data_IF_079138730031
#
_entry.id   IF_079138730031
#
_cell.length_a   1.000
_cell.length_b   1.000
_cell.length_c   1.000
_cell.angle_alpha   90.00
_cell.angle_beta   90.00
_cell.angle_gamma   90.00
#
_symmetry.space_group_name_H-M   'P 1'
#
loop_
_entity.id
_entity.type
_entity.pdbx_description
1 polymer ?
#
# COMPACT_ATOMS: atom_id res chain seq x y z
N UNK A 1 -24.36 -19.90 28.67
CA UNK A 1 -22.99 -20.33 27.85
C UNK A 1 -22.23 -20.20 29.03
N UNK A 2 -21.30 -20.97 29.37
CA UNK A 2 -20.06 -20.80 30.38
C UNK A 2 -18.77 -20.32 29.67
N UNK A 3 -18.26 -18.98 29.64
CA UNK A 3 -17.28 -18.45 29.26
C UNK A 3 -16.14 -19.25 29.57
N UNK A 4 -16.00 -20.22 28.33
CA UNK A 4 -14.66 -20.29 28.66
C UNK A 4 -13.53 -20.00 28.75
N UNK A 5 -13.04 -19.12 30.01
CA UNK A 5 -11.97 -19.08 30.52
C UNK A 5 -10.53 -20.04 30.00
N UNK A 6 -9.69 -19.22 29.49
CA UNK A 6 -7.96 -19.84 29.53
C UNK A 6 -7.55 -19.57 30.86
N UNK A 7 -7.02 -20.38 31.66
CA UNK A 7 -6.63 -20.31 33.12
C UNK A 7 -5.52 -20.44 33.18
N UNK A 8 -4.92 -21.60 32.09
CA UNK A 8 -3.20 -21.97 32.51
C UNK A 8 -2.55 -21.00 31.67
N UNK A 9 -1.25 -20.82 31.90
CA UNK A 9 -0.48 -19.86 31.89
C UNK A 9 0.18 -20.41 30.02
N UNK A 10 0.24 -21.88 29.73
CA UNK A 10 0.93 -22.39 28.63
C UNK A 10 -0.60 -22.16 27.55
N UNK A 11 -1.74 -22.32 28.28
CA UNK A 11 -2.69 -22.06 27.65
C UNK A 11 -3.00 -20.74 26.57
N UNK A 12 -3.01 -20.09 27.54
CA UNK A 12 -2.71 -18.52 27.19
C UNK A 12 -1.60 -18.10 26.44
N UNK A 13 -0.75 -18.59 26.40
CA UNK A 13 0.37 -18.21 25.26
C UNK A 13 0.08 -19.29 24.18
N UNK A 14 -0.28 -20.68 23.97
CA UNK A 14 -0.39 -21.26 22.88
C UNK A 14 -2.02 -20.63 22.13
N UNK A 15 -2.76 -19.68 22.54
CA UNK A 15 -3.32 -19.20 22.08
C UNK A 15 -2.93 -17.80 21.65
N UNK A 16 -2.37 -17.01 22.30
CA UNK A 16 -1.79 -15.80 21.98
C UNK A 16 -0.73 -16.07 20.49
N UNK A 17 0.05 -17.07 20.56
CA UNK A 17 0.74 -17.67 19.69
C UNK A 17 0.16 -17.98 18.37
N UNK A 18 -1.44 -18.50 18.63
CA UNK A 18 -2.19 -19.01 17.40
C UNK A 18 -2.72 -17.64 16.81
N UNK A 19 -3.24 -16.77 17.63
CA UNK A 19 -3.21 -15.37 17.19
C UNK A 19 -2.51 -14.73 16.11
N UNK A 20 -1.34 -14.40 16.70
CA UNK A 20 -0.55 -14.23 15.96
C UNK A 20 -0.06 -14.96 14.41
N UNK A 21 -0.27 -15.90 14.34
CA UNK A 21 0.01 -16.34 13.42
C UNK A 21 -1.04 -16.69 12.21
N UNK A 22 -2.71 -16.58 12.75
CA UNK A 22 -3.54 -15.70 12.41
C UNK A 22 -3.85 -14.65 11.81
N UNK A 23 -3.24 -14.17 12.87
CA UNK A 23 -3.25 -12.37 12.40
C UNK A 23 -2.11 -12.11 10.60
N UNK A 24 -1.17 -12.71 10.68
CA UNK A 24 0.08 -12.76 9.49
C UNK A 24 -0.66 -13.44 8.56
N UNK A 25 -1.27 -14.76 8.19
CA UNK A 25 -2.08 -15.43 7.45
C UNK A 25 -2.90 -14.72 6.89
N UNK A 26 -3.67 -14.03 7.51
CA UNK A 26 -5.35 -12.63 7.22
C UNK A 26 -4.34 -11.82 6.27
N UNK A 27 -3.19 -11.20 7.05
CA UNK A 27 -2.17 -10.35 6.49
C UNK A 27 -1.85 -10.55 5.29
N UNK A 28 -1.38 -11.78 4.62
CA UNK A 28 -1.22 -12.40 3.69
C UNK A 28 -1.96 -13.09 2.62
N UNK A 29 -3.11 -12.14 3.15
CA UNK A 29 -4.68 -12.39 2.10
C UNK A 29 -5.18 -14.11 2.29
N UNK A 30 -4.88 -14.70 3.23
CA UNK A 30 -4.92 -16.06 3.71
C UNK A 30 -7.17 -15.81 4.27
N UNK A 31 -7.90 -16.52 3.27
CA UNK A 31 -9.32 -16.02 3.96
C UNK A 31 -9.63 -17.35 4.55
N UNK A 32 -9.70 -18.80 4.41
CA UNK A 32 -9.69 -19.69 4.77
C UNK A 32 -8.61 -20.71 4.87
N UNK A 33 -8.56 -21.82 6.27
CA UNK A 33 -7.71 -22.87 6.47
C UNK A 33 -8.21 -23.83 6.70
N UNK A 34 -7.99 -25.29 6.55
CA UNK A 34 -8.40 -26.66 7.41
C UNK A 34 -7.96 -26.35 8.47
N UNK A 35 -8.88 -25.95 9.75
CA UNK A 35 -8.04 -26.09 10.92
C UNK A 35 -7.56 -27.22 11.28
N UNK A 36 -7.81 -28.97 10.90
CA UNK A 36 -7.73 -29.96 11.44
C UNK A 36 -6.30 -29.92 10.99
N UNK A 37 -6.33 -30.11 9.35
CA UNK A 37 -4.78 -30.34 8.89
C UNK A 37 -3.76 -29.21 9.40
N UNK A 38 -4.27 -27.60 9.95
CA UNK A 38 -2.84 -26.86 10.37
C UNK A 38 -2.98 -27.45 11.86
N UNK A 39 -3.78 -28.02 12.92
CA UNK A 39 -3.12 -28.08 14.44
C UNK A 39 -2.25 -29.21 13.78
N UNK A 40 -2.84 -30.53 13.31
CA UNK A 40 -2.28 -32.06 12.80
C UNK A 40 -0.54 -31.14 12.36
N UNK A 41 -0.13 -30.75 11.52
CA UNK A 41 1.30 -30.14 10.89
C UNK A 41 1.88 -29.62 12.11
N UNK A 42 1.42 -28.88 12.80
CA UNK A 42 1.93 -28.34 14.11
C UNK A 42 2.08 -29.16 15.10
N UNK A 43 1.23 -30.57 15.28
CA UNK A 43 1.27 -31.53 16.14
C UNK A 43 2.28 -32.46 15.95
N UNK A 44 2.33 -32.86 14.35
CA UNK A 44 3.32 -33.40 14.29
C UNK A 44 4.96 -33.36 13.85
N UNK A 45 4.94 -31.68 13.49
CA UNK A 45 6.18 -31.00 13.51
C UNK A 45 6.64 -31.20 14.90
N UNK A 46 5.98 -30.59 15.99
CA UNK A 46 6.14 -30.83 17.64
C UNK A 46 6.83 -32.20 18.03
N UNK A 47 5.82 -33.15 17.75
CA UNK A 47 6.51 -34.63 17.93
C UNK A 47 7.85 -35.13 17.30
N UNK A 48 8.00 -34.78 16.16
CA UNK A 48 9.42 -35.13 14.85
C UNK A 48 8.63 -36.04 14.50
N UNK A 49 6.92 -36.25 13.93
CA UNK A 49 7.05 -37.04 13.03
C UNK A 49 7.15 -36.42 12.13
N UNK A 50 7.53 -37.85 10.88
CA UNK A 50 7.53 -37.62 9.43
C UNK A 50 6.40 -36.23 9.18
N UNK A 51 6.56 -35.50 8.54
CA UNK A 51 5.22 -34.53 7.90
C UNK A 51 4.48 -35.53 6.77
N UNK A 52 3.35 -34.97 6.83
CA UNK A 52 2.35 -35.85 5.77
C UNK A 52 2.78 -34.74 4.16
N UNK A 53 3.60 -33.78 4.21
CA UNK A 53 3.32 -33.04 3.30
C UNK A 53 4.99 -33.21 3.23
N UNK A 54 5.61 -33.57 1.88
CA UNK A 54 7.39 -32.82 2.01
C UNK A 54 7.84 -31.31 1.87
N UNK A 55 9.53 -31.05 2.30
CA UNK A 55 8.82 -29.84 2.57
C UNK A 55 9.28 -28.78 0.67
N UNK A 56 9.68 -29.66 -0.07
CA UNK A 56 9.70 -29.06 -1.54
C UNK A 56 7.98 -28.93 -2.07
N UNK A 57 7.30 -29.98 -1.50
CA UNK A 57 5.97 -29.92 -1.85
C UNK A 57 4.69 -28.81 -1.26
N UNK A 58 4.92 -28.42 0.40
CA UNK A 58 4.72 -27.42 0.91
C UNK A 58 5.58 -26.03 0.23
N UNK A 59 6.56 -26.34 -0.02
CA UNK A 59 7.06 -24.72 -0.63
C UNK A 59 5.94 -24.61 -1.96
N UNK A 60 5.92 -25.34 -2.90
CA UNK A 60 5.60 -25.17 -4.32
C UNK A 60 3.97 -24.83 -3.86
N UNK A 61 3.12 -25.47 -2.88
CA UNK A 61 1.94 -24.62 -2.73
C UNK A 61 1.53 -23.33 -2.29
N UNK A 62 2.83 -23.29 -1.15
CA UNK A 62 2.64 -21.97 -0.65
C UNK A 62 2.93 -20.61 -1.67
N UNK A 63 4.00 -21.13 -2.40
CA UNK A 63 4.25 -20.27 -3.44
C UNK A 63 3.20 -19.71 -4.62
N UNK A 64 2.36 -20.89 -5.07
CA UNK A 64 1.68 -20.92 -5.65
C UNK A 64 0.08 -19.97 -4.96
N UNK A 65 0.04 -20.50 -3.88
CA UNK A 65 -1.23 -19.60 -2.91
C UNK A 65 -0.56 -18.09 -3.27
N UNK A 66 0.59 -17.55 -2.60
CA UNK A 66 0.95 -16.70 -2.56
C UNK A 66 0.97 -15.71 -3.61
N UNK A 67 1.20 -16.47 -5.18
CA UNK A 67 1.02 -15.59 -6.49
C UNK A 67 -0.50 -15.79 -6.61
N UNK A 68 -1.37 -16.73 -6.63
CA UNK A 68 -2.72 -16.12 -6.78
C UNK A 68 -3.54 -15.09 -5.84
N UNK A 69 -2.99 -15.08 -4.44
CA UNK A 69 -3.25 -13.45 -3.60
C UNK A 69 -2.55 -12.56 -4.45
N UNK A 70 -1.30 -12.36 -4.45
CA UNK A 70 -1.16 -11.39 -5.21
C UNK A 70 -1.77 -10.92 -6.51
N UNK A 71 -1.94 -11.69 -7.17
CA UNK A 71 -2.55 -11.83 -8.64
C UNK A 71 -3.99 -11.26 -8.34
N UNK A 72 -5.01 -11.84 -7.29
CA UNK A 72 -6.10 -11.52 -7.06
C UNK A 72 -6.32 -9.80 -5.99
N UNK A 73 -5.45 -9.76 -5.71
CA UNK A 73 -5.29 -8.27 -4.98
C UNK A 73 -5.23 -7.37 -6.11
N UNK A 74 -4.05 -7.68 -7.11
CA UNK A 74 -3.32 -6.74 -8.19
C UNK A 74 -4.60 -6.53 -8.88
N UNK A 75 -5.96 -7.38 -9.42
CA UNK A 75 -7.03 -7.25 -10.27
C UNK A 75 -8.25 -6.26 -8.96
N UNK A 76 -8.02 -6.73 -7.98
CA UNK A 76 -9.10 -5.83 -7.31
C UNK A 76 -8.71 -4.30 -6.57
N UNK A 77 -7.21 -3.69 -6.61
CA UNK A 77 -6.95 -2.71 -6.51
C UNK A 77 -6.69 -2.04 -7.58
N UNK A 78 -6.87 -2.97 -9.07
CA UNK A 78 -6.71 -2.09 -10.33
C UNK A 78 -8.16 -1.70 -10.56
N UNK A 79 -9.28 -2.79 -10.23
CA UNK A 79 -10.73 -2.35 -10.43
C UNK A 79 -10.75 -1.31 -9.40
N UNK A 80 -10.73 -0.94 -8.16
CA UNK A 80 -11.28 0.02 -7.00
C UNK A 80 -10.38 0.90 -7.52
N UNK A 81 -9.24 0.96 -7.90
CA UNK A 81 -8.34 2.10 -8.00
C UNK A 81 -8.58 3.12 -9.68
N UNK A 82 -9.87 2.31 -10.58
CA UNK A 82 -9.92 2.42 -11.89
C UNK A 82 -11.71 3.31 -11.57
N UNK A 83 -12.45 2.20 -11.17
CA UNK A 83 -13.50 3.12 -10.11
C UNK A 83 -13.85 4.76 -9.71
N UNK A 84 -12.28 4.38 -8.47
CA UNK A 84 -12.07 5.71 -8.31
C UNK A 84 -11.74 6.93 -8.62
N UNK A 85 -10.76 6.94 -9.74
CA UNK A 85 -10.69 7.65 -10.20
C UNK A 85 -11.70 8.21 -11.37
N UNK A 86 -12.20 7.20 -12.06
CA UNK A 86 -13.68 7.68 -13.40
C UNK A 86 -14.47 8.70 -12.21
N UNK A 87 -14.62 8.11 -11.13
CA UNK A 87 -15.60 9.09 -10.40
C UNK A 87 -15.02 10.45 -9.68
N UNK A 88 -13.83 10.15 -9.40
CA UNK A 88 -13.14 11.79 -9.31
C UNK A 88 -12.94 12.29 -10.06
N UNK A 89 -12.65 11.92 -11.15
CA UNK A 89 -12.59 13.50 -12.32
C UNK A 89 -13.68 14.13 -12.74
N UNK A 90 -15.35 13.49 -11.81
CA UNK A 90 -16.22 14.69 -11.85
C UNK A 90 -16.66 15.37 -10.66
N UNK A 91 -15.38 15.03 -9.72
CA UNK A 91 -15.67 16.53 -8.39
C UNK A 91 -15.39 17.55 -8.85
N UNK A 92 -15.65 18.69 -8.49
CA UNK A 92 -15.51 19.92 -8.49
C UNK A 92 -13.53 20.12 -8.34
N UNK A 93 -13.31 20.94 -9.48
CA UNK A 93 -11.73 21.73 -9.10
C UNK A 93 -10.69 20.56 -8.90
N UNK A 94 -11.46 18.84 -9.35
CA UNK A 94 -10.45 17.91 -10.24
C UNK A 94 -10.43 18.43 -11.76
N UNK A 95 -8.98 18.25 -12.37
CA UNK A 95 -8.31 18.27 -13.69
C UNK A 95 -7.85 16.88 -13.74
N UNK A 96 -8.13 16.10 -14.90
CA UNK A 96 -7.86 15.16 -15.88
C UNK A 96 -6.56 15.32 -16.85
N UNK A 97 -5.04 15.09 -16.32
CA UNK A 97 -4.21 14.48 -17.73
C UNK A 97 -4.54 13.72 -18.69
N UNK A 98 -3.82 14.06 -19.87
CA UNK A 98 -3.59 12.90 -20.78
C UNK A 98 -3.58 11.61 -20.36
N UNK A 99 -2.02 11.93 -19.34
CA UNK A 99 -1.60 10.50 -18.65
C UNK A 99 -2.10 9.34 -17.84
N UNK A 100 -3.68 10.14 -17.41
CA UNK A 100 -4.82 10.00 -16.44
C UNK A 100 -4.25 10.45 -15.29
N UNK A 101 -3.61 11.03 -14.46
CA UNK A 101 -3.01 11.61 -13.61
C UNK A 101 -4.02 12.98 -13.19
N UNK A 102 -4.79 12.42 -11.70
CA UNK A 102 -5.94 13.67 -11.60
C UNK A 102 -5.13 14.08 -10.40
N UNK A 103 -5.43 15.72 -10.50
CA UNK A 103 -5.17 16.57 -9.34
C UNK A 103 -6.07 17.43 -9.02
N UNK A 104 -5.92 18.21 -7.95
CA UNK A 104 -6.75 19.07 -7.61
C UNK A 104 -6.08 20.44 -6.99
N UNK A 105 -6.49 21.52 -7.53
CA UNK A 105 -5.46 22.28 -6.71
C UNK A 105 -6.60 23.14 -5.49
N UNK A 106 -5.43 23.01 -4.12
CA UNK A 106 -6.10 23.59 -2.90
C UNK A 106 -5.54 24.73 -2.28
N UNK A 107 -4.35 25.17 -2.56
CA UNK A 107 -3.74 26.47 -2.86
C UNK A 107 -2.97 26.76 -4.20
N UNK A 108 -3.07 28.00 -4.73
CA UNK A 108 -2.37 28.08 -6.00
C UNK A 108 -1.11 29.13 -5.19
N UNK A 109 0.07 28.13 -5.54
CA UNK A 109 0.73 29.56 -5.46
C UNK A 109 1.46 30.65 -6.53
N UNK A 110 2.55 31.36 -6.38
CA UNK A 110 2.69 32.36 -6.95
C UNK A 110 4.20 32.47 -7.59
N UNK A 111 4.79 31.16 -7.40
CA UNK A 111 6.50 31.25 -7.60
C UNK A 111 6.83 30.27 -8.88
N UNK A 112 8.30 29.85 -9.32
CA UNK A 112 8.69 29.45 -10.31
C UNK A 112 8.23 27.79 -10.41
N UNK A 113 7.97 27.45 -12.05
CA UNK A 113 7.84 26.02 -11.96
C UNK A 113 8.99 24.93 -12.06
N UNK A 114 9.35 24.20 -11.39
CA UNK A 114 10.10 23.11 -11.51
C UNK A 114 10.08 22.76 -12.65
N UNK A 115 11.90 22.71 -12.94
CA UNK A 115 11.95 21.55 -14.76
C UNK A 115 13.00 20.27 -13.92
N UNK A 116 12.67 19.07 -14.70
CA UNK A 116 13.16 17.82 -14.32
C UNK A 116 14.34 17.87 -13.59
N UNK A 117 15.11 18.66 -14.01
CA UNK A 117 16.49 18.80 -13.34
C UNK A 117 16.48 19.16 -12.05
N UNK A 118 15.65 19.72 -11.68
CA UNK A 118 15.96 20.73 -10.47
C UNK A 118 15.56 19.64 -9.24
N UNK A 119 15.91 20.34 -7.96
CA UNK A 119 15.43 19.72 -6.84
C UNK A 119 14.45 20.37 -6.80
N UNK A 120 13.04 19.94 -5.50
CA UNK A 120 11.72 20.62 -4.86
C UNK A 120 12.28 20.26 -3.33
N UNK A 121 11.55 21.11 -2.46
CA UNK A 121 10.98 20.81 -1.10
C UNK A 121 10.08 20.95 -0.90
N UNK A 122 9.62 19.83 -0.52
CA UNK A 122 7.65 20.24 -0.52
C UNK A 122 7.81 19.07 1.62
N UNK A 123 6.40 19.17 1.60
CA UNK A 123 5.61 18.77 2.46
C UNK A 123 4.68 17.69 1.61
N UNK A 124 4.75 16.39 2.19
CA UNK A 124 3.58 15.67 1.55
C UNK A 124 3.18 14.69 2.40
N UNK A 125 2.01 14.13 2.31
CA UNK A 125 1.33 12.71 2.79
C UNK A 125 0.50 12.19 1.72
N UNK A 126 1.06 10.78 1.71
CA UNK A 126 0.48 9.70 1.12
C UNK A 126 -0.29 8.73 1.63
N UNK A 127 -1.15 7.98 0.66
CA UNK A 127 -2.50 7.31 0.90
C UNK A 127 -3.15 6.49 0.43
N UNK A 128 -3.41 5.16 1.01
CA UNK A 128 -3.87 4.51 -0.38
C UNK A 128 -5.60 5.13 -0.57
N UNK A 129 -6.53 4.81 -1.36
CA UNK A 129 -7.82 5.40 -1.62
C UNK A 129 -8.93 4.98 -0.02
N UNK A 130 -8.28 3.97 0.33
CA UNK A 130 -8.88 3.61 2.08
C UNK A 130 -8.35 4.59 2.82
N UNK A 131 -7.63 5.35 2.55
CA UNK A 131 -6.83 6.34 3.54
C UNK A 131 -5.74 5.63 4.25
N UNK A 132 -5.55 4.51 3.92
CA UNK A 132 -4.16 3.71 4.82
C UNK A 132 -3.51 4.84 4.51
N UNK A 133 -2.26 5.51 5.01
CA UNK A 133 -1.34 6.76 5.16
C UNK A 133 0.23 5.00 5.46
N UNK A 134 0.96 6.07 4.04
CA UNK A 134 1.77 4.82 3.91
C UNK A 134 3.18 5.53 3.87
N UNK A 135 3.10 6.91 3.84
CA UNK A 135 4.21 7.76 4.08
C UNK A 135 3.78 9.33 3.51
N UNK A 136 4.54 10.10 4.81
CA UNK A 136 4.32 11.45 5.46
C UNK A 136 5.34 12.19 6.17
N UNK A 137 5.50 13.14 5.05
CA UNK A 137 6.56 13.83 5.60
C UNK A 137 6.20 15.21 7.02
N UNK A 138 4.57 15.07 6.45
CA UNK A 138 4.16 15.73 7.87
C UNK A 138 3.87 15.22 9.18
N UNK A 139 3.65 13.70 9.58
CA UNK A 139 3.08 13.08 10.65
C UNK A 139 5.06 13.37 11.21
N UNK A 140 6.30 12.82 10.28
CA UNK A 140 7.64 13.19 10.67
C UNK A 140 8.17 15.05 11.52
N UNK A 141 7.68 15.62 10.87
CA UNK A 141 7.68 16.85 11.10
C UNK A 141 8.65 17.91 10.64
N UNK A 142 8.73 17.31 9.43
CA UNK A 142 10.00 17.68 8.35
C UNK A 142 10.34 17.42 7.28
N UNK A 143 10.16 18.54 6.02
CA UNK A 143 9.84 17.88 4.78
C UNK A 143 11.19 17.37 4.14
N UNK A 144 10.57 17.02 2.79
CA UNK A 144 11.90 15.82 2.29
C UNK A 144 12.34 17.03 0.86
N UNK A 145 13.20 16.76 0.94
CA UNK A 145 14.21 17.11 -0.69
C UNK A 145 14.03 16.13 -1.92
N UNK A 146 13.44 15.99 -2.65
CA UNK A 146 13.26 15.13 -3.88
C UNK A 146 14.38 15.50 -5.19
N UNK A 147 14.87 14.87 -6.30
CA UNK A 147 15.07 15.58 -7.47
C UNK A 147 13.64 15.38 -8.08
N UNK A 148 13.18 16.08 -9.41
CA UNK A 148 12.05 15.97 -9.11
C UNK A 148 12.41 15.06 -10.33
N UNK A 149 13.17 14.58 -11.17
CA UNK A 149 13.08 13.09 -12.16
C UNK A 149 13.62 11.94 -11.16
N UNK A 150 13.47 11.72 -9.71
CA UNK A 150 13.85 11.06 -9.25
C UNK A 150 12.77 9.86 -8.08
N UNK A 151 11.45 10.65 -8.37
CA UNK A 151 9.96 10.38 -7.89
C UNK A 151 9.31 9.39 -9.08
N UNK A 152 8.22 9.41 -8.71
CA UNK A 152 7.06 8.38 -9.06
C UNK A 152 6.80 8.95 -10.50
N UNK A 153 6.47 8.96 -11.83
CA UNK A 153 6.08 9.50 -12.60
C UNK A 153 5.33 10.41 -12.75
N UNK A 154 3.62 10.16 -11.72
CA UNK A 154 2.98 11.13 -11.45
C UNK A 154 3.79 12.26 -11.22
N UNK A 155 4.24 12.04 -10.07
CA UNK A 155 5.19 13.36 -9.32
C UNK A 155 5.62 14.21 -10.22
N UNK A 156 6.83 13.01 -10.71
CA UNK A 156 7.27 14.20 -12.30
C UNK A 156 6.63 15.22 -12.85
N UNK A 157 5.38 15.01 -13.66
CA UNK A 157 4.38 15.27 -14.03
C UNK A 157 3.73 16.39 -13.22
N UNK A 158 3.00 16.06 -12.18
CA UNK A 158 2.84 16.94 -11.19
C UNK A 158 3.53 18.26 -10.88
N UNK A 159 4.30 17.95 -10.35
CA UNK A 159 5.93 19.24 -9.78
C UNK A 159 6.05 20.06 -11.03
N UNK A 160 6.27 19.87 -12.18
CA UNK A 160 6.50 20.74 -13.43
C UNK A 160 5.34 21.65 -13.69
N UNK A 161 4.11 21.49 -13.11
CA UNK A 161 2.74 22.28 -12.97
C UNK A 161 2.78 22.81 -11.92
N UNK A 162 3.43 22.41 -11.02
CA UNK A 162 2.92 23.13 -9.08
C UNK A 162 4.08 24.58 -9.33
N UNK A 163 3.22 25.96 -9.46
CA UNK A 163 3.80 26.70 -8.97
C UNK A 163 4.30 26.62 -7.66
N UNK A 164 5.57 27.03 -7.33
CA UNK A 164 6.30 26.72 -5.94
C UNK A 164 5.25 27.72 -4.96
N UNK A 165 4.58 27.30 -3.82
CA UNK A 165 4.15 27.79 -3.01
C UNK A 165 2.47 27.18 -3.04
N UNK A 166 2.20 25.83 -3.92
CA UNK A 166 1.18 25.54 -4.65
C UNK A 166 1.58 24.41 -3.15
N UNK A 167 -0.46 24.30 -2.90
CA UNK A 167 -0.81 23.15 -2.52
C UNK A 167 -1.73 22.43 -3.30
N UNK A 168 -1.47 21.32 -3.72
CA UNK A 168 -2.54 20.26 -4.44
C UNK A 168 -2.58 18.54 -4.02
N UNK A 169 -3.71 18.08 -4.27
CA UNK A 169 -3.98 16.96 -4.03
C UNK A 169 -4.10 16.06 -5.67
N UNK A 170 -3.00 15.25 -5.29
CA UNK A 170 -2.79 14.48 -6.69
C UNK A 170 -3.59 12.90 -6.28
N UNK A 171 -3.96 12.30 -7.48
CA UNK A 171 -4.78 11.21 -7.70
C UNK A 171 -4.12 10.75 -8.90
N UNK A 172 -2.98 9.75 -8.28
CA UNK A 172 -1.74 8.86 -9.27
C UNK A 172 -2.41 7.59 -9.79
N UNK A 173 -2.51 7.41 -11.08
CA UNK A 173 -3.17 6.18 -11.67
C UNK A 173 -2.03 5.03 -11.02
N UNK A 174 -2.47 3.48 -11.19
CA UNK A 174 -1.01 2.87 -10.53
C UNK A 174 0.63 2.93 -11.79
N UNK A 175 0.29 3.00 -12.89
CA UNK A 175 0.91 2.98 -13.97
C UNK A 175 2.03 4.25 -14.07
N UNK A 176 1.10 5.49 -13.20
CA UNK A 176 2.45 6.18 -12.25
C UNK A 176 2.83 6.79 -11.24
N UNK A 177 2.77 5.44 -10.80
CA UNK A 177 2.44 4.96 -9.47
C UNK A 177 4.18 4.18 -8.93
N UNK A 178 3.47 3.05 -8.98
CA UNK A 178 4.23 1.63 -8.05
C UNK A 178 4.21 0.28 -9.29
N UNK A 179 3.00 0.64 -10.12
CA UNK A 179 2.69 -0.23 -11.35
C UNK A 179 2.39 -1.71 -10.70
N UNK A 180 2.53 -2.67 -11.15
CA UNK A 180 2.17 -4.10 -10.52
C UNK A 180 2.59 -4.53 -9.69
N UNK A 181 3.88 -4.19 -9.53
CA UNK A 181 5.22 -4.18 -8.19
C UNK A 181 4.41 -3.83 -7.12
N UNK A 182 3.74 -2.74 -6.72
CA UNK A 182 3.62 -2.19 -5.27
C UNK A 182 5.02 -1.70 -4.92
N UNK A 183 4.80 -1.04 -3.54
CA UNK A 183 6.18 -0.68 -3.01
C UNK A 183 6.41 -0.62 -1.25
N UNK A 184 7.52 -0.80 -0.49
CA UNK A 184 7.49 -0.87 0.89
C UNK A 184 6.65 -1.87 1.61
N UNK A 185 6.03 -2.97 1.12
CA UNK A 185 5.15 -3.91 1.60
C UNK A 185 3.67 -3.42 2.27
N UNK A 186 3.69 -1.94 2.35
CA UNK A 186 2.23 -1.20 2.07
C UNK A 186 1.56 -0.58 1.14
N UNK A 187 2.28 -0.86 -0.10
CA UNK A 187 1.30 -0.16 -1.22
C UNK A 187 1.77 -1.47 -2.10
N UNK A 188 0.48 -2.01 -1.93
CA UNK A 188 -0.26 -3.21 -2.58
C UNK A 188 0.15 -3.35 -4.66
N UNK A 189 -0.03 -4.37 -5.18
CA UNK A 189 -0.09 -4.10 -6.90
C UNK A 189 -1.06 -3.75 -7.21
N UNK A 190 -0.61 -2.33 -8.32
CA UNK A 190 -1.21 -2.04 -9.16
C UNK A 190 -2.40 -0.86 -8.04
N UNK A 191 -2.23 -0.63 -6.75
CA UNK A 191 -2.74 0.52 -6.38
C UNK A 191 -2.55 1.52 -6.94
N UNK A 192 -3.81 2.52 -6.70
CA UNK A 192 -4.19 3.74 -6.76
C UNK A 192 -3.63 4.96 -5.54
N UNK A 193 -2.80 5.91 -5.97
CA UNK A 193 -2.33 6.55 -4.69
C UNK A 193 -2.91 7.97 -4.46
N UNK A 194 -3.07 8.84 -3.12
CA UNK A 194 -3.28 9.65 -3.27
C UNK A 194 -2.18 10.12 -2.25
N UNK A 195 -1.98 11.74 -2.77
CA UNK A 195 -1.13 12.73 -2.25
C UNK A 195 -1.67 13.94 -2.24
N UNK A 196 -1.12 14.77 -0.99
CA UNK A 196 -1.72 15.71 -0.90
C UNK A 196 0.15 16.50 -0.56
N UNK A 197 0.58 17.69 -1.82
CA UNK A 197 1.95 17.52 -1.99
C UNK A 197 1.75 19.51 -1.68
N UNK A 198 2.52 20.12 -0.70
CA UNK A 198 2.84 21.21 -0.63
C UNK A 198 4.34 21.93 -1.07
N UNK A 199 4.37 22.05 -2.21
CA UNK A 199 5.68 22.95 -2.63
C UNK A 199 5.96 23.84 -2.03
N UNK A 200 7.56 23.64 -1.39
CA UNK A 200 7.74 24.95 -0.55
C UNK A 200 8.96 25.80 -1.61
N UNK A 201 10.00 25.29 -1.74
CA UNK A 201 11.01 25.69 -2.93
C UNK A 201 11.60 24.70 -3.94
N UNK A 202 12.48 25.32 -4.72
CA UNK A 202 13.16 24.74 -5.56
C UNK A 202 14.92 25.10 -4.68
N UNK A 203 14.99 24.06 -4.75
CA UNK A 203 16.62 24.13 -4.34
C UNK A 203 18.06 24.20 -4.93
#
# INVERSE_FOLDING_TARGET
MTEKKLTGELERFSYALGMSVASNLIKSGVKTINPEAFVKAINDTFVGEMPLLMPDEANGILESFLENASQEEAKNNLESGLEFLKENRSKEGVTELPSGLQYRVINEGDGELPSLTDQVKCHYHGTLIDGTVFDSSVDRGQPAVFPVNGVIQGWVEALQLMPVGSKWQLYVPSELGYGQQGAGGVIGPNATLVFDVELLEIV
#
